data_IF_954864868258
#
_entry.id   IF_954864868258
#
_cell.length_a   1.000
_cell.length_b   1.000
_cell.length_c   1.000
_cell.angle_alpha   90.00
_cell.angle_beta   90.00
_cell.angle_gamma   90.00
#
_symmetry.space_group_name_H-M   'P 1'
#
loop_
_entity.id
_entity.type
_entity.pdbx_description
1 polymer ?
#
# COMPACT_ATOMS: atom_id res chain seq x y z
N UNK A 1 -4.60 5.91 -12.99
CA UNK A 1 -4.67 6.37 -11.71
C UNK A 1 -3.39 6.92 -11.53
N UNK A 2 -2.18 7.40 -11.70
CA UNK A 2 -1.25 8.12 -11.73
C UNK A 2 -1.53 9.21 -11.24
N UNK A 3 -2.09 10.43 -11.93
CA UNK A 3 -2.46 11.89 -11.52
C UNK A 3 -3.35 11.89 -10.65
N UNK A 4 -4.52 10.73 -9.99
CA UNK A 4 -5.09 10.79 -9.14
C UNK A 4 -4.62 10.69 -7.47
N UNK A 5 -3.54 9.68 -7.49
CA UNK A 5 -2.56 9.47 -6.60
C UNK A 5 -1.91 10.62 -6.02
N UNK A 6 -0.81 11.06 -7.06
CA UNK A 6 -0.47 12.52 -7.28
C UNK A 6 -1.50 13.65 -6.29
N UNK A 7 -2.59 13.69 -6.82
CA UNK A 7 -3.45 14.87 -6.22
C UNK A 7 -3.73 14.62 -5.56
N UNK A 8 -4.19 13.22 -5.08
CA UNK A 8 -4.85 12.80 -3.36
C UNK A 8 -3.44 13.84 -2.59
N UNK A 9 -2.15 12.85 -2.62
CA UNK A 9 -1.18 13.36 -1.89
C UNK A 9 -1.06 15.03 -1.90
N UNK A 10 -0.56 15.80 -2.94
CA UNK A 10 -0.62 16.56 -2.96
C UNK A 10 -1.94 17.91 -2.23
N UNK A 11 -3.26 17.22 -2.18
CA UNK A 11 -4.79 18.09 -1.97
C UNK A 11 -4.17 17.77 -0.50
N UNK A 12 -3.87 16.83 0.05
CA UNK A 12 -3.06 16.52 1.57
C UNK A 12 -2.17 17.34 2.29
N UNK A 13 -1.26 17.29 1.51
CA UNK A 13 0.03 17.75 2.06
C UNK A 13 0.07 19.53 1.99
N UNK A 14 -0.88 19.98 1.16
CA UNK A 14 -1.05 21.54 1.08
C UNK A 14 -2.15 21.75 2.18
N UNK A 15 -3.29 20.58 2.38
CA UNK A 15 -4.20 20.84 3.70
C UNK A 15 -3.66 20.81 5.01
N UNK A 16 -2.19 19.88 5.02
CA UNK A 16 -1.93 19.89 6.17
C UNK A 16 -0.70 20.83 6.40
N UNK A 17 -0.66 22.01 6.07
CA UNK A 17 0.72 23.12 5.31
C UNK A 17 1.77 22.77 5.55
N UNK A 18 2.12 21.67 5.88
CA UNK A 18 3.54 20.83 5.84
C UNK A 18 3.21 19.24 5.06
N UNK A 19 4.64 18.76 4.43
CA UNK A 19 4.50 17.72 3.87
C UNK A 19 4.41 16.31 4.57
N UNK A 20 3.75 15.58 4.44
CA UNK A 20 2.86 14.43 5.17
C UNK A 20 3.71 13.26 4.65
N UNK A 21 3.50 13.05 3.20
CA UNK A 21 3.95 12.00 1.89
C UNK A 21 4.68 12.71 0.76
N UNK A 22 5.48 11.97 0.48
CA UNK A 22 6.06 12.12 -0.55
C UNK A 22 5.45 10.85 -2.01
N UNK A 23 5.78 10.71 -3.02
CA UNK A 23 5.50 10.18 -3.94
C UNK A 23 6.64 9.38 -5.16
N UNK A 24 6.47 8.80 -5.09
CA UNK A 24 7.52 8.72 -6.80
C UNK A 24 6.96 7.62 -7.62
N UNK A 25 7.54 7.67 -8.94
CA UNK A 25 7.35 6.58 -9.79
C UNK A 25 8.57 6.19 -10.45
N UNK A 26 8.78 4.69 -10.91
CA UNK A 26 10.21 4.68 -10.99
C UNK A 26 9.48 4.24 -13.07
N UNK A 27 9.80 3.43 -13.93
CA UNK A 27 9.73 3.02 -15.06
C UNK A 27 8.63 2.11 -15.85
N UNK A 28 7.58 2.89 -14.46
CA UNK A 28 5.82 1.71 -14.74
C UNK A 28 4.65 2.69 -13.94
N UNK A 29 3.75 2.01 -13.95
CA UNK A 29 2.53 2.70 -13.07
C UNK A 29 2.01 2.57 -12.00
N UNK A 30 3.44 1.80 -11.34
CA UNK A 30 3.11 1.75 -9.54
C UNK A 30 3.27 2.54 -9.08
N UNK A 31 2.89 3.37 -8.14
CA UNK A 31 3.56 4.41 -6.89
C UNK A 31 4.15 3.74 -6.07
N UNK A 32 4.94 4.36 -5.43
CA UNK A 32 5.99 4.15 -3.91
C UNK A 32 5.75 5.45 -3.47
N UNK A 33 5.11 5.27 -2.63
CA UNK A 33 4.52 6.46 -1.19
C UNK A 33 5.13 6.07 0.11
N UNK A 34 6.01 7.18 0.44
CA UNK A 34 6.78 7.50 1.69
C UNK A 34 6.19 8.34 2.02
N UNK A 35 5.66 8.11 3.76
CA UNK A 35 5.12 8.51 4.92
C UNK A 35 5.71 8.59 5.89
N UNK A 36 5.69 9.71 6.54
CA UNK A 36 6.87 10.37 7.68
C UNK A 36 7.11 9.26 8.56
N UNK A 37 5.94 8.51 8.92
CA UNK A 37 5.73 7.73 10.31
C UNK A 37 5.03 7.07 9.86
N UNK A 38 4.47 6.27 11.39
CA UNK A 38 3.40 5.08 10.83
C UNK A 38 2.51 5.88 11.46
N UNK A 39 1.97 6.66 12.26
CA UNK A 39 0.60 7.49 12.04
C UNK A 39 -0.17 8.00 10.88
N UNK A 40 1.62 8.86 9.93
CA UNK A 40 0.64 9.66 8.48
C UNK A 40 0.37 8.55 8.11
N UNK A 41 1.72 6.96 8.57
CA UNK A 41 1.05 5.89 7.20
C UNK A 41 -0.66 5.12 7.29
N UNK A 42 -0.56 5.16 8.02
CA UNK A 42 -2.31 4.92 9.00
C UNK A 42 -3.22 5.90 8.25
N UNK A 43 -3.39 7.03 8.14
CA UNK A 43 -3.74 7.90 7.80
C UNK A 43 -3.96 7.47 5.97
N UNK A 44 -3.10 7.92 5.47
CA UNK A 44 -2.44 7.80 4.05
C UNK A 44 -3.32 6.44 3.84
N UNK A 45 -3.30 5.37 4.41
CA UNK A 45 -3.63 3.79 3.88
C UNK A 45 -5.68 4.34 4.07
N UNK A 46 -6.19 4.71 5.12
CA UNK A 46 -7.52 5.22 5.13
C UNK A 46 -7.30 5.65 3.82
N UNK A 47 -6.95 6.98 3.03
CA UNK A 47 -7.38 8.00 2.17
C UNK A 47 -7.20 7.19 0.85
N UNK A 48 -6.27 6.33 0.87
CA UNK A 48 -6.02 5.40 -0.31
C UNK A 48 -7.36 4.41 -0.19
N UNK A 49 -7.85 3.73 0.84
CA UNK A 49 -8.22 2.60 0.99
C UNK A 49 -10.14 3.68 0.25
N UNK A 50 -10.56 4.60 0.64
CA UNK A 50 -11.43 5.35 0.46
C UNK A 50 -11.64 6.07 -0.79
N UNK A 51 -10.36 6.21 -1.38
CA UNK A 51 -10.41 6.85 -2.53
C UNK A 51 -10.24 5.41 -3.92
N UNK A 52 -9.90 4.14 -3.32
CA UNK A 52 -9.53 3.41 -4.37
C UNK A 52 -9.75 1.95 -3.27
N UNK A 53 -10.61 1.56 -3.39
CA UNK A 53 -11.75 0.93 -2.79
C UNK A 53 -11.36 -0.60 -3.75
N UNK A 54 -10.85 -1.96 -2.77
CA UNK A 54 -10.65 -3.11 -3.91
C UNK A 54 -11.71 -3.08 -4.62
N UNK A 55 -11.52 -4.09 -5.69
CA UNK A 55 -12.31 -5.00 -6.51
C UNK A 55 -13.39 -5.61 -5.63
N UNK A 56 -12.87 -6.31 -5.36
CA UNK A 56 -13.36 -8.24 -4.85
C UNK A 56 -13.43 -7.67 -3.15
N UNK A 57 -14.67 -8.32 -2.22
CA UNK A 57 -14.54 -8.08 -0.81
C UNK A 57 -13.34 -9.19 -0.29
N UNK A 58 -12.29 -8.83 -0.97
CA UNK A 58 -10.78 -9.52 -0.23
C UNK A 58 -9.86 -8.17 0.61
N UNK A 59 -9.78 -7.91 1.54
CA UNK A 59 -9.06 -7.14 1.82
C UNK A 59 -7.80 -7.81 2.27
N UNK A 60 -7.66 -8.91 2.38
CA UNK A 60 -6.41 -9.49 2.77
C UNK A 60 -5.63 -10.02 1.39
N UNK A 61 -6.10 -10.37 0.80
CA UNK A 61 -5.38 -10.15 -0.64
C UNK A 61 -4.95 -8.66 -1.27
N UNK A 62 -5.74 -7.68 -1.15
CA UNK A 62 -5.63 -6.64 -1.26
C UNK A 62 -4.40 -5.89 -0.81
N UNK A 63 -4.02 -6.04 0.40
CA UNK A 63 -3.28 -5.73 1.22
C UNK A 63 -1.69 -6.82 1.82
N UNK A 64 -0.86 -6.65 0.98
CA UNK A 64 0.44 -7.14 1.44
C UNK A 64 1.66 -6.70 2.18
N UNK A 65 2.10 -7.42 2.73
CA UNK A 65 3.44 -7.59 3.39
C UNK A 65 3.13 -6.99 5.22
N UNK A 66 3.61 -5.47 5.57
CA UNK A 66 2.78 -5.06 7.01
C UNK A 66 1.68 -4.92 6.80
N UNK A 67 0.51 -6.13 7.27
CA UNK A 67 -0.72 -6.17 7.38
C UNK A 67 -1.20 -5.68 9.02
N UNK A 68 -0.53 -5.26 10.06
CA UNK A 68 -0.41 -4.85 11.34
C UNK A 68 -0.86 -2.78 11.13
N UNK A 69 -0.67 -2.41 10.47
CA UNK A 69 -0.98 -1.38 10.01
C UNK A 69 -2.96 -1.22 9.56
N UNK A 70 -3.62 -2.23 9.23
CA UNK A 70 -4.56 -2.06 9.06
C UNK A 70 -5.68 -2.01 10.06
N UNK A 71 -5.17 -2.97 11.20
CA UNK A 71 -5.33 -2.68 13.04
C UNK A 71 -4.96 -0.97 13.67
N UNK A 72 -3.77 -0.91 13.18
CA UNK A 72 -3.88 0.73 13.16
C UNK A 72 -4.63 1.62 12.69
N UNK A 73 -4.85 1.41 12.31
CA UNK A 73 -6.01 2.28 10.95
C UNK A 73 -7.90 1.98 11.32
N UNK A 74 -7.61 1.20 12.31
CA UNK A 74 -9.32 0.51 12.81
C UNK A 74 -9.92 0.21 11.61
N UNK A 75 -9.18 -0.93 10.63
CA UNK A 75 -10.12 -1.07 9.58
C UNK A 75 -9.33 -3.15 9.58
N UNK A 76 -10.65 -3.95 9.83
CA UNK A 76 -10.40 -5.02 10.36
C UNK A 76 -11.25 -6.33 8.47
N UNK A 77 -12.21 -5.20 8.60
CA UNK A 77 -13.13 -5.76 7.05
C UNK A 77 -13.48 -4.62 5.85
N UNK A 78 -14.16 -5.31 5.08
CA UNK A 78 -14.12 -4.51 3.42
C UNK A 78 -15.50 -3.48 3.93
N UNK A 79 -16.39 -3.79 5.14
CA UNK A 79 -17.32 -2.71 5.58
C UNK A 79 -16.75 -1.85 6.01
N UNK A 80 -15.44 -1.84 7.30
CA UNK A 80 -14.79 -0.58 7.74
C UNK A 80 -14.25 0.28 6.58
N UNK A 81 -13.91 -0.38 5.60
CA UNK A 81 -13.13 0.44 4.40
C UNK A 81 -14.93 1.28 3.42
N UNK A 82 -15.52 0.64 3.62
CA UNK A 82 -16.82 1.46 3.10
C UNK A 82 -17.31 2.52 3.85
N UNK A 83 -17.79 1.90 5.30
CA UNK A 83 -17.56 2.93 6.25
C UNK A 83 -16.71 4.18 6.73
N UNK A 84 -15.51 4.22 5.99
CA UNK A 84 -14.70 5.59 6.35
C UNK A 84 -14.78 6.59 5.83
N UNK A 85 -14.94 7.63 6.74
CA UNK A 85 -15.51 8.87 5.64
C UNK A 85 -14.34 9.61 5.05
N UNK A 86 -15.38 10.24 4.14
CA UNK A 86 -14.23 11.54 2.95
C UNK A 86 -13.15 12.16 3.90
N UNK A 87 -12.06 12.48 3.21
CA UNK A 87 -11.03 13.04 3.79
C UNK A 87 -11.18 14.65 3.39
N UNK A 88 -10.81 15.74 4.71
CA UNK A 88 -11.35 16.84 4.76
C UNK A 88 -11.45 17.64 3.17
N UNK A 89 -9.88 17.55 2.70
CA UNK A 89 -9.42 17.80 1.53
C UNK A 89 -9.97 17.33 0.67
N UNK A 90 -10.87 16.51 0.20
CA UNK A 90 -11.26 16.19 -1.08
C UNK A 90 -12.82 16.98 -1.12
N UNK A 91 -12.79 17.43 -2.18
CA UNK A 91 -14.18 18.16 -2.85
C UNK A 91 -14.87 17.41 -3.56
N UNK A 92 -14.62 16.64 -3.48
CA UNK A 92 -15.84 15.06 -4.63
C UNK A 92 -15.93 13.91 -3.96
N UNK A 93 -16.30 13.59 -2.71
CA UNK A 93 -16.21 13.07 -1.80
C UNK A 93 -16.20 11.59 -2.38
N UNK A 94 -17.42 11.76 -3.16
CA UNK A 94 -18.33 10.94 -4.01
C UNK A 94 -17.76 9.84 -5.02
N UNK A 95 -16.88 10.48 -5.75
CA UNK A 95 -15.67 9.50 -6.65
C UNK A 95 -14.89 8.77 -6.01
N UNK A 96 -14.89 7.60 -6.08
CA UNK A 96 -14.52 6.50 -5.58
C UNK A 96 -13.73 6.41 -7.00
N UNK A 97 -12.60 5.18 -7.16
CA UNK A 97 -12.29 4.58 -7.81
C UNK A 97 -12.08 2.59 -7.28
N UNK A 98 -13.12 2.83 -7.69
CA UNK A 98 -13.00 0.57 -7.43
C UNK A 98 -12.61 -0.27 -8.36
N UNK A 99 -10.87 -0.72 -8.10
CA UNK A 99 -10.69 -1.63 -9.23
C UNK A 99 -9.23 -0.74 -9.89
N UNK A 100 -9.21 0.47 -9.71
CA UNK A 100 -8.09 1.28 -10.24
C UNK A 100 -6.94 0.96 -10.04
N UNK A 101 -6.81 0.41 -8.67
CA UNK A 101 -5.44 -0.09 -7.88
C UNK A 101 -5.56 -1.92 -7.70
N UNK A 102 -4.95 -2.49 -8.04
CA UNK A 102 -4.85 -3.72 -8.38
C UNK A 102 -4.80 -4.35 -6.23
N UNK A 103 -3.96 -3.43 -5.59
CA UNK A 103 -3.54 -4.28 -4.62
C UNK A 103 -1.83 -3.17 -3.80
N UNK A 104 -2.07 -3.10 -2.56
CA UNK A 104 -0.98 -2.06 -1.92
C UNK A 104 0.07 -3.53 -1.25
N UNK A 105 0.97 -2.39 -1.13
CA UNK A 105 2.07 -3.37 -0.50
C UNK A 105 2.76 -2.74 0.49
N UNK A 106 2.66 -2.70 1.93
CA UNK A 106 3.03 -1.73 2.90
C UNK A 106 4.20 -2.41 4.00
N UNK A 107 5.65 -1.38 3.44
CA UNK A 107 7.21 -2.25 4.02
C UNK A 107 7.69 -1.19 4.45
N UNK A 108 8.49 -1.59 5.13
CA UNK A 108 9.77 -0.29 5.40
C UNK A 108 11.03 -0.60 5.09
N UNK A 109 11.82 0.59 5.34
CA UNK A 109 13.34 0.45 5.29
C UNK A 109 13.80 -0.79 5.79
N UNK A 110 14.39 -1.79 4.84
CA UNK A 110 15.33 -2.82 4.93
C UNK A 110 16.89 -2.78 5.44
N UNK A 111 17.13 -3.78 6.05
CA UNK A 111 18.43 -4.26 6.54
C UNK A 111 19.52 -4.44 5.52
N UNK A 112 19.37 -4.22 4.52
CA UNK A 112 19.83 -4.99 3.57
C UNK A 112 20.15 -6.40 3.10
N UNK A 113 21.12 -7.21 1.73
CA UNK A 113 20.85 -8.38 1.42
C UNK A 113 21.48 -9.00 2.84
N UNK A 114 20.98 -10.22 2.59
CA UNK A 114 21.16 -11.48 3.82
C UNK A 114 21.55 -12.68 3.34
N UNK A 115 22.73 -13.10 3.90
CA UNK A 115 23.08 -15.01 3.29
C UNK A 115 21.74 -16.04 4.40
N UNK A 116 21.37 -16.76 3.10
CA UNK A 116 20.80 -18.09 4.26
C UNK A 116 21.48 -18.94 4.06
N UNK A 117 21.65 -19.46 4.98
CA UNK A 117 22.68 -20.57 5.67
C UNK A 117 21.59 -22.35 5.68
N UNK A 118 20.40 -21.46 5.21
CA UNK A 118 19.89 -22.80 5.64
C UNK A 118 18.93 -23.58 3.94
N UNK A 119 19.57 -24.40 3.63
CA UNK A 119 19.68 -25.13 2.51
C UNK A 119 18.10 -25.34 1.99
N UNK A 120 17.35 -25.31 3.39
CA UNK A 120 15.55 -25.32 2.79
C UNK A 120 15.14 -24.22 1.64
N UNK A 121 16.26 -23.07 1.96
CA UNK A 121 16.19 -21.72 1.23
C UNK A 121 16.23 -21.82 -0.37
N UNK A 122 17.48 -23.09 -0.44
CA UNK A 122 18.46 -23.04 -1.67
C UNK A 122 17.09 -23.42 -3.02
N UNK A 123 16.84 -22.35 -3.84
CA UNK A 123 16.54 -22.49 -5.11
C UNK A 123 16.77 -23.53 -6.17
N UNK A 124 17.88 -24.04 -6.28
CA UNK A 124 18.50 -24.90 -6.65
C UNK A 124 18.63 -26.27 -6.25
N UNK A 125 18.66 -27.79 -6.79
CA UNK A 125 18.92 -29.06 -5.88
C UNK A 125 20.09 -29.46 -5.78
N UNK A 126 20.67 -29.61 -4.99
CA UNK A 126 22.21 -29.67 -4.53
C UNK A 126 22.66 -31.24 -5.37
N UNK A 127 21.41 -32.02 -5.94
CA UNK A 127 21.73 -33.00 -6.04
C UNK A 127 21.99 -33.22 -7.60
N UNK A 128 21.11 -32.46 -8.53
CA UNK A 128 20.48 -32.13 -9.89
C UNK A 128 21.61 -30.87 -10.45
N UNK A 129 21.47 -29.87 -9.41
CA UNK A 129 21.74 -28.33 -9.98
C UNK A 129 20.89 -27.96 -10.73
N UNK A 130 19.28 -28.30 -11.00
CA UNK A 130 18.30 -27.60 -11.38
C UNK A 130 17.53 -26.78 -10.39
N UNK A 131 16.95 -26.01 -10.90
CA UNK A 131 15.53 -25.25 -10.16
C UNK A 131 15.17 -26.34 -9.31
N UNK A 132 14.51 -26.63 -8.30
CA UNK A 132 13.77 -26.75 -7.35
C UNK A 132 12.25 -26.42 -8.02
N UNK A 133 11.47 -27.26 -8.25
CA UNK A 133 9.77 -27.06 -8.78
C UNK A 133 9.72 -26.70 -10.27
N UNK A 134 10.72 -27.12 -11.41
CA UNK A 134 10.54 -27.75 -12.20
C UNK A 134 10.21 -29.08 -12.29
#
# INVERSE_FOLDING_TARGET
SHSRIISLVEKWNHSEGTPQVAYTFDAGPNAVLIARNRKTATLLLQRLLYTFPPQENDLDSYMLGDKSILSDAGLQSIADVEALPAPPEMKAPNQKFKGDVSYFICSRPGAGPKVLTDESHALIDSATGLAKGV
#
